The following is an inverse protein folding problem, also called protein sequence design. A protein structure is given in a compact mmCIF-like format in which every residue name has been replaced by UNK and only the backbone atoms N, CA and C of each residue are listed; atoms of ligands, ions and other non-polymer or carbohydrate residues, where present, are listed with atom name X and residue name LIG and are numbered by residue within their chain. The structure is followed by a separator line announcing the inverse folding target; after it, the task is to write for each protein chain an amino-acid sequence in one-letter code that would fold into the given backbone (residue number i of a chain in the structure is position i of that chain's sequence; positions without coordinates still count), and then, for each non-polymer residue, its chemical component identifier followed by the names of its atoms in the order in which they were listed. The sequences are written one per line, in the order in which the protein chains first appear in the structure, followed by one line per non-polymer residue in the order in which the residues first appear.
data_IF_359722027376
#
_entry.id   IF_359722027376
#
_cell.length_a   1.000
_cell.length_b   1.000
_cell.length_c   1.000
_cell.angle_alpha   90.00
_cell.angle_beta   90.00
_cell.angle_gamma   90.00
#
_symmetry.space_group_name_H-M   'P 1'
#
loop_
_entity.id
_entity.type
_entity.pdbx_description
1 polymer ?
#
# COMPACT_ATOMS: atom_id res chain seq x y z
N UNK A 1 -1.46 -8.65 -9.03
CA UNK A 1 -1.71 -6.83 -9.36
C UNK A 1 -3.28 -6.69 -9.33
N UNK A 2 -4.42 -7.23 -10.63
CA UNK A 2 -5.21 -6.49 -10.10
C UNK A 2 -6.63 -6.74 -9.42
N UNK A 3 -6.28 -8.42 -9.03
CA UNK A 3 -7.00 -8.87 -7.57
C UNK A 3 -6.79 -7.94 -6.39
N UNK A 4 -5.47 -7.92 -6.14
CA UNK A 4 -4.87 -7.41 -5.05
C UNK A 4 -5.22 -5.45 -4.64
N UNK A 5 -5.53 -4.71 -5.84
CA UNK A 5 -5.81 -3.39 -6.19
C UNK A 5 -7.17 -3.89 -5.74
N UNK A 6 -8.46 -4.52 -6.54
CA UNK A 6 -9.55 -4.73 -5.99
C UNK A 6 -9.91 -5.13 -4.51
N UNK A 7 -8.78 -6.18 -4.04
CA UNK A 7 -9.20 -6.39 -2.78
C UNK A 7 -8.80 -5.32 -1.52
N UNK A 8 -7.89 -4.46 -1.76
CA UNK A 8 -7.47 -3.44 -1.28
C UNK A 8 -8.66 -2.10 -1.26
N UNK A 9 -9.11 -2.14 -2.61
CA UNK A 9 -10.33 -0.94 -2.57
C UNK A 9 -11.75 -1.41 -2.09
N UNK A 10 -11.58 -2.55 -1.68
CA UNK A 10 -12.86 -3.25 -1.23
C UNK A 10 -12.54 -2.60 0.33
N UNK A 11 -11.48 -3.15 0.88
CA UNK A 11 -11.00 -2.81 2.25
C UNK A 11 -11.54 -1.41 2.55
N UNK A 12 -10.88 -0.67 1.63
CA UNK A 12 -10.98 1.11 2.15
C UNK A 12 -12.64 1.21 2.34
N UNK A 13 -13.76 0.62 1.48
CA UNK A 13 -14.88 1.13 1.67
C UNK A 13 -15.44 0.68 3.00
N UNK A 14 -14.91 -0.81 3.79
CA UNK A 14 -15.30 -1.19 4.55
C UNK A 14 -14.69 -0.31 6.22
N UNK A 15 -13.45 0.36 6.18
CA UNK A 15 -12.89 0.93 7.07
C UNK A 15 -13.72 2.20 7.67
N UNK A 16 -13.55 2.49 8.78
CA UNK A 16 -14.33 3.39 9.24
C UNK A 16 -13.44 4.86 9.09
N UNK A 17 -14.24 5.96 9.00
CA UNK A 17 -13.11 7.39 9.58
C UNK A 17 -12.63 6.89 10.97
N UNK A 18 -11.60 7.38 10.90
CA UNK A 18 -10.50 7.22 11.82
C UNK A 18 -9.71 5.86 11.87
N UNK A 19 -10.09 4.83 11.08
CA UNK A 19 -9.76 3.74 11.14
C UNK A 19 -8.45 3.49 9.81
N UNK A 20 -7.45 2.36 10.09
CA UNK A 20 -6.19 2.16 9.34
C UNK A 20 -6.31 0.74 8.72
N UNK A 21 -5.84 1.22 6.98
CA UNK A 21 -5.15 0.03 6.44
C UNK A 21 -3.54 0.20 6.95
N UNK A 22 -3.42 -1.01 6.73
CA UNK A 22 -1.59 -1.18 6.65
C UNK A 22 -1.19 -2.48 5.86
N UNK A 23 -0.56 -2.17 4.93
CA UNK A 23 -0.13 -3.19 3.88
C UNK A 23 1.26 -3.72 3.55
N UNK A 24 1.84 -4.75 4.16
CA UNK A 24 3.00 -5.45 3.97
C UNK A 24 3.48 -5.84 2.63
N UNK A 25 4.11 -5.42 2.10
CA UNK A 25 4.34 -5.83 0.57
C UNK A 25 5.87 -6.56 0.36
N UNK A 26 6.42 -7.89 -0.19
CA UNK A 26 7.49 -8.24 -0.33
C UNK A 26 8.33 -8.36 -1.87
N UNK A 27 9.23 -7.00 -2.03
CA UNK A 27 9.09 -7.07 -3.45
C UNK A 27 10.14 -8.25 -4.10
N UNK A 28 10.80 -9.38 -3.25
CA UNK A 28 12.17 -10.21 -3.24
C UNK A 28 12.12 -10.91 -4.86
N UNK A 29 10.92 -11.22 -5.44
CA UNK A 29 11.29 -11.22 -6.63
C UNK A 29 10.13 -10.39 -7.53
N UNK A 30 10.61 -10.60 -9.00
CA UNK A 30 9.93 -10.21 -10.17
C UNK A 30 8.17 -9.61 -9.89
N UNK A 31 7.86 -10.19 -10.06
CA UNK A 31 6.05 -10.14 -9.62
C UNK A 31 5.85 -9.30 -8.67
N UNK A 32 6.86 -9.83 -7.41
CA UNK A 32 6.60 -9.00 -6.04
C UNK A 32 6.80 -7.49 -6.55
N UNK A 33 7.91 -7.17 -7.17
CA UNK A 33 8.46 -6.58 -7.41
C UNK A 33 7.04 -5.25 -8.43
N UNK A 34 6.51 -5.96 -9.26
CA UNK A 34 5.72 -5.29 -9.85
C UNK A 34 4.30 -5.06 -9.14
N UNK A 35 3.73 -5.99 -8.33
CA UNK A 35 2.65 -5.71 -7.53
C UNK A 35 2.70 -4.74 -6.72
N UNK A 36 4.16 -4.57 -5.74
CA UNK A 36 4.88 -3.73 -4.85
C UNK A 36 4.33 -2.16 -5.79
N UNK A 37 5.13 -2.34 -6.48
CA UNK A 37 4.79 -0.89 -7.42
C UNK A 37 3.29 -0.06 -8.15
N UNK A 38 2.51 -1.32 -8.13
CA UNK A 38 1.24 -1.13 -8.19
C UNK A 38 0.37 -0.47 -7.07
N UNK A 39 0.83 -1.26 -6.16
CA UNK A 39 0.23 -1.30 -4.60
C UNK A 39 0.66 0.59 -4.13
N UNK A 40 2.16 0.55 -4.56
CA UNK A 40 2.49 2.05 -4.29
C UNK A 40 1.86 3.37 -5.38
N UNK A 41 1.56 2.70 -6.53
CA UNK A 41 0.95 3.93 -7.54
C UNK A 41 -0.14 4.12 -6.96
N UNK A 42 -0.80 3.03 -6.95
CA UNK A 42 -2.25 3.38 -6.31
C UNK A 42 -2.71 3.90 -5.48
N UNK A 43 -1.45 3.73 -4.64
CA UNK A 43 -1.97 4.16 -3.30
C UNK A 43 -1.51 5.93 -3.09
N UNK A 44 -1.08 6.38 -3.87
CA UNK A 44 -0.48 7.37 -4.12
C UNK A 44 -1.75 8.57 -4.64
N UNK A 45 -2.98 7.93 -5.48
CA UNK A 45 -3.77 8.54 -6.24
C UNK A 45 -4.58 8.37 -5.33
N UNK A 46 -5.07 7.84 -4.29
CA UNK A 46 -6.23 8.00 -3.54
C UNK A 46 -6.28 9.77 -2.76
N UNK A 47 -7.36 9.89 -2.25
CA UNK A 47 -8.31 11.42 -2.34
C UNK A 47 -7.21 12.04 -1.47
N UNK A 48 -6.24 12.87 -0.89
CA UNK A 48 -6.16 13.18 0.14
C UNK A 48 -6.94 13.85 1.00
N UNK A 49 -8.03 14.07 0.59
CA UNK A 49 -9.58 14.80 1.52
C UNK A 49 -9.98 13.66 2.13
N UNK A 50 -9.89 12.17 2.15
CA UNK A 50 -10.61 11.16 2.52
C UNK A 50 -9.08 10.49 3.14
N UNK A 51 -8.26 10.41 2.14
CA UNK A 51 -7.13 9.22 3.56
C UNK A 51 -5.91 10.12 3.64
N UNK A 52 -5.04 9.63 4.26
CA UNK A 52 -3.85 10.07 4.46
C UNK A 52 -3.05 8.81 4.57
N UNK A 53 -2.01 8.73 3.49
CA UNK A 53 -0.94 7.76 3.12
C UNK A 53 0.00 8.09 3.23
N UNK A 54 1.04 6.87 3.86
CA UNK A 54 2.36 7.37 4.30
C UNK A 54 3.11 5.63 4.10
N UNK A 55 4.35 5.48 3.56
CA UNK A 55 5.47 4.57 3.28
C UNK A 55 6.51 4.51 4.60
N UNK A 56 6.78 2.88 4.92
CA UNK A 56 7.93 2.63 5.48
C UNK A 56 8.48 2.25 4.69
N UNK A 57 10.12 2.28 4.57
CA UNK A 57 10.79 1.61 4.17
C UNK A 57 12.09 1.41 4.80
N UNK A 58 13.34 0.38 4.62
CA UNK A 58 14.45 0.75 5.05
C UNK A 58 15.02 1.47 3.77
N UNK A 59 16.39 2.18 3.82
CA UNK A 59 16.85 2.96 2.76
C UNK A 59 18.20 2.49 2.56
N UNK A 60 18.67 1.34 3.12
CA UNK A 60 20.12 0.91 3.26
C UNK A 60 20.47 -0.65 3.32
N UNK A 61 18.89 -1.23 2.87
CA UNK A 61 18.91 -2.65 2.65
C UNK A 61 19.05 -3.08 1.76
N UNK A 62 20.16 -4.11 1.20
CA UNK A 62 19.87 -4.23 -0.56
C UNK A 62 19.21 -4.87 -1.46
N UNK A 63 19.10 -5.83 -0.51
CA UNK A 63 17.69 -7.26 -1.32
C UNK A 63 16.60 -7.22 -0.97
N UNK A 64 15.95 -5.88 -1.91
CA UNK A 64 14.80 -5.58 -1.72
C UNK A 64 13.55 -5.72 -0.99
N UNK A 65 13.94 -5.14 0.87
CA UNK A 65 13.51 -5.35 1.37
C UNK A 65 11.53 -5.58 1.72
N UNK A 66 10.97 -5.69 2.31
CA UNK A 66 9.36 -5.43 2.52
C UNK A 66 9.49 -4.10 2.76
N UNK A 67 8.25 -3.35 2.49
CA UNK A 67 7.53 -2.15 2.44
C UNK A 67 6.61 -2.16 3.25
N UNK A 68 5.88 -1.25 4.12
CA UNK A 68 4.81 -1.07 4.98
C UNK A 68 3.99 0.25 4.75
N UNK A 69 3.18 0.14 3.95
CA UNK A 69 2.01 0.94 3.70
C UNK A 69 0.95 1.40 4.80
N UNK A 70 0.54 2.62 4.91
CA UNK A 70 -0.20 2.73 6.17
C UNK A 70 -1.18 3.82 5.35
N UNK A 71 -2.42 3.57 5.58
CA UNK A 71 -3.36 4.65 4.55
C UNK A 71 -4.29 4.32 5.94
N UNK A 72 -4.54 5.73 6.59
CA UNK A 72 -5.55 6.35 7.27
C UNK A 72 -6.63 7.14 6.93
N UNK A 73 -7.72 6.48 7.16
CA UNK A 73 -9.51 6.90 7.02
C UNK A 73 -9.35 7.98 7.53
N UNK A 74 -9.66 9.57 6.86
CA UNK A 74 -9.74 10.61 7.51
C UNK A 74 -11.91 10.50 7.48
#
# INVERSE_FOLDING_TARGET
TETTLLALEASLRLIASGGLLTIVAYPGHPEGKEECRAVEAWSAELSQTRYSVAIYRFLNQVNDPPILLAIDRR
#
